data_IF_121644033926
#
_entry.id   IF_121644033926
#
_cell.length_a   1.000
_cell.length_b   1.000
_cell.length_c   1.000
_cell.angle_alpha   90.00
_cell.angle_beta   90.00
_cell.angle_gamma   90.00
#
_symmetry.space_group_name_H-M   'P 1'
#
loop_
_entity.id
_entity.type
_entity.pdbx_description
1 polymer ?
#
# COMPACT_ATOMS: atom_id res chain seq x y z
N UNK A 1 -17.90 4.26 10.56
CA UNK A 1 -18.17 4.49 9.10
C UNK A 1 -18.60 4.42 8.21
N UNK A 2 -20.48 4.17 7.93
CA UNK A 2 -21.12 3.27 7.53
C UNK A 2 -20.78 3.55 5.73
N UNK A 3 -19.98 2.64 5.32
CA UNK A 3 -19.61 2.50 3.82
C UNK A 3 -21.30 2.34 3.24
N UNK A 4 -22.21 3.20 2.65
CA UNK A 4 -23.83 2.87 2.31
C UNK A 4 -23.30 1.70 1.44
N UNK A 5 -23.72 0.30 1.86
CA UNK A 5 -24.08 -0.80 0.70
C UNK A 5 -25.37 -0.59 -0.21
N UNK A 6 -24.97 -0.90 -1.49
CA UNK A 6 -25.93 -0.55 -2.60
C UNK A 6 -27.70 -1.26 -2.12
N UNK A 7 -28.58 -0.15 -2.14
CA UNK A 7 -29.84 -0.61 -1.42
C UNK A 7 -30.68 -2.17 -2.27
N UNK A 8 -29.71 -2.69 -3.09
CA UNK A 8 -29.96 -3.84 -3.66
C UNK A 8 -29.24 -5.46 -3.17
N UNK A 9 -28.39 -5.19 -2.23
CA UNK A 9 -28.08 -5.91 -1.23
C UNK A 9 -27.00 -7.17 -2.66
N UNK A 10 -26.71 -6.40 -3.87
CA UNK A 10 -25.57 -6.66 -4.44
C UNK A 10 -24.19 -5.66 -4.21
N UNK A 11 -24.02 -5.90 -2.48
CA UNK A 11 -22.44 -5.37 -2.67
C UNK A 11 -21.39 -5.15 -3.29
N UNK A 12 -21.14 -4.29 -3.99
CA UNK A 12 -20.14 -3.60 -5.10
C UNK A 12 -19.80 -2.53 -4.08
N UNK A 13 -18.39 -2.80 -3.99
CA UNK A 13 -17.58 -1.56 -2.89
C UNK A 13 -17.61 -0.64 -3.66
N UNK A 14 -17.12 0.62 -2.98
CA UNK A 14 -17.19 1.91 -3.74
C UNK A 14 -15.90 1.91 -4.82
N UNK A 15 -16.14 2.81 -5.81
CA UNK A 15 -14.94 2.03 -6.94
C UNK A 15 -13.32 2.41 -6.22
N UNK A 16 -13.63 3.47 -5.52
CA UNK A 16 -11.91 3.55 -5.26
C UNK A 16 -11.47 2.27 -3.79
N UNK A 17 -12.04 1.90 -3.30
CA UNK A 17 -12.24 0.79 -2.23
C UNK A 17 -11.87 -0.54 -2.99
N UNK A 18 -12.60 -1.16 -4.21
CA UNK A 18 -12.31 -2.32 -5.39
C UNK A 18 -10.41 -1.49 -5.81
N UNK A 19 -10.43 -0.57 -6.17
CA UNK A 19 -9.56 0.32 -6.87
C UNK A 19 -8.05 -0.14 -5.90
N UNK A 20 -8.34 0.36 -4.49
CA UNK A 20 -7.22 -0.32 -3.24
C UNK A 20 -7.18 -1.51 -3.25
N UNK A 21 -7.97 -2.30 -3.24
CA UNK A 21 -7.60 -3.71 -2.95
C UNK A 21 -7.09 -4.40 -4.30
N UNK A 22 -7.24 -3.55 -5.79
CA UNK A 22 -6.67 -4.05 -6.57
C UNK A 22 -4.86 -3.93 -6.21
N UNK A 23 -4.47 -2.73 -5.96
CA UNK A 23 -3.14 -1.85 -5.83
C UNK A 23 -2.57 -2.77 -4.76
N UNK A 24 -2.91 -3.48 -3.33
CA UNK A 24 -2.63 -4.09 -2.97
C UNK A 24 -2.08 -5.25 -2.98
N UNK A 25 -3.13 -6.37 -3.44
CA UNK A 25 -2.89 -7.63 -4.44
C UNK A 25 -1.71 -7.38 -5.54
N UNK A 26 -1.94 -5.88 -6.15
CA UNK A 26 -0.73 -5.83 -7.20
C UNK A 26 0.84 -5.35 -6.56
N UNK A 27 0.89 -4.84 -5.63
CA UNK A 27 2.10 -5.20 -4.47
C UNK A 27 2.81 -6.16 -4.12
N UNK A 28 1.66 -6.54 -3.04
CA UNK A 28 2.50 -8.11 -2.92
C UNK A 28 2.46 -9.28 -3.63
N UNK A 29 2.09 -9.45 -5.04
CA UNK A 29 2.15 -10.56 -6.06
C UNK A 29 3.76 -9.95 -6.59
N UNK A 30 3.81 -8.78 -6.77
CA UNK A 30 5.44 -7.89 -7.20
C UNK A 30 6.30 -8.46 -6.15
N UNK A 31 5.88 -7.91 -4.92
CA UNK A 31 7.03 -8.44 -3.96
C UNK A 31 7.63 -9.65 -3.72
N UNK A 32 6.72 -11.06 -4.19
CA UNK A 32 6.96 -12.12 -3.89
C UNK A 32 6.99 -12.24 -2.62
N UNK A 33 7.68 -13.76 -2.29
CA UNK A 33 7.83 -14.59 -1.04
C UNK A 33 8.61 -13.07 -0.28
N UNK A 34 7.52 -13.49 1.28
CA UNK A 34 8.54 -12.86 2.69
C UNK A 34 7.35 -12.06 3.44
N UNK A 35 8.02 -11.59 4.83
CA UNK A 35 7.41 -10.61 5.24
C UNK A 35 7.43 -9.16 4.97
N UNK A 36 6.07 -8.44 4.87
CA UNK A 36 5.50 -7.17 4.22
C UNK A 36 5.12 -6.59 5.40
N UNK A 37 5.28 -4.89 5.21
CA UNK A 37 5.67 -4.37 5.95
C UNK A 37 4.73 -2.70 5.20
N UNK A 38 3.27 -2.59 5.19
CA UNK A 38 2.49 -1.61 4.35
C UNK A 38 2.57 -0.69 5.36
N UNK A 39 2.81 0.53 4.72
CA UNK A 39 2.28 1.99 5.32
C UNK A 39 1.76 2.69 4.51
N UNK A 40 0.80 3.58 4.45
CA UNK A 40 0.10 4.18 3.45
C UNK A 40 -0.41 6.07 4.41
N UNK A 41 0.09 7.03 4.11
CA UNK A 41 -0.58 8.75 4.28
C UNK A 41 -1.51 8.97 3.11
N UNK A 42 -2.31 9.51 3.74
CA UNK A 42 -3.42 10.63 2.91
C UNK A 42 -3.81 11.85 3.38
N UNK A 43 -3.11 12.63 2.37
CA UNK A 43 -3.02 13.75 2.36
C UNK A 43 -4.27 14.73 2.41
N UNK A 44 -5.04 14.71 3.63
CA UNK A 44 -6.44 15.07 3.77
C UNK A 44 -5.77 16.91 3.66
N UNK A 45 -6.72 18.32 2.51
CA UNK A 45 -6.57 18.98 2.90
C UNK A 45 -7.10 19.32 3.65
N UNK A 46 -6.62 20.16 4.90
CA UNK A 46 -7.37 21.06 5.92
C UNK A 46 -7.44 20.06 6.68
N UNK A 47 -6.64 19.18 7.37
CA UNK A 47 -6.90 17.89 8.29
C UNK A 47 -5.22 17.49 8.54
N UNK A 48 -4.95 16.79 9.74
CA UNK A 48 -3.79 16.22 9.79
C UNK A 48 -4.21 14.40 8.81
N UNK A 49 -2.74 14.32 8.22
CA UNK A 49 -3.02 13.16 7.46
C UNK A 49 -3.67 11.80 7.88
N UNK A 50 -4.29 11.06 7.47
CA UNK A 50 -4.67 9.66 7.58
C UNK A 50 -3.38 8.76 7.49
N UNK A 51 -3.32 7.99 8.39
CA UNK A 51 -1.74 7.00 8.41
C UNK A 51 -2.65 5.45 8.82
N UNK A 52 -1.76 4.69 8.22
CA UNK A 52 -2.32 3.28 8.43
C UNK A 52 -1.32 2.12 8.42
N UNK A 53 -1.11 1.30 8.73
CA UNK A 53 0.09 0.56 8.35
C UNK A 53 -0.75 -0.99 8.47
N UNK A 54 -0.40 -2.10 7.73
CA UNK A 54 -0.68 -3.29 7.45
C UNK A 54 0.30 -4.28 7.43
N UNK A 55 0.27 -5.49 8.30
CA UNK A 55 1.50 -6.73 7.66
C UNK A 55 0.59 -7.70 6.81
N UNK A 56 1.45 -8.70 6.24
CA UNK A 56 0.94 -9.62 5.53
C UNK A 56 2.54 -10.85 5.22
N UNK A 57 2.26 -11.54 4.95
CA UNK A 57 3.09 -12.85 4.91
C UNK A 57 3.14 -13.70 3.63
N UNK A 58 3.56 -13.96 2.61
CA UNK A 58 3.80 -14.52 1.41
C UNK A 58 4.59 -15.91 1.56
N UNK A 59 4.10 -17.14 1.85
CA UNK A 59 5.16 -18.50 1.53
C UNK A 59 5.00 -18.94 0.67
N UNK A 60 5.69 -19.61 -0.32
CA UNK A 60 6.05 -20.27 -1.45
C UNK A 60 6.20 -19.66 -2.61
N UNK A 61 6.61 -19.94 -3.34
CA UNK A 61 6.65 -19.62 -5.03
C UNK A 61 5.54 -20.32 -6.26
N UNK A 62 4.96 -19.32 -6.77
CA UNK A 62 4.43 -19.88 -8.21
C UNK A 62 2.82 -19.25 -8.28
N UNK A 63 1.63 -20.12 -8.39
CA UNK A 63 0.35 -18.98 -8.90
C UNK A 63 -0.29 -19.38 -7.96
N UNK A 64 0.03 -20.32 -7.00
CA UNK A 64 -0.47 -20.10 -5.17
C UNK A 64 -0.41 -20.09 -4.24
N UNK A 65 0.69 -19.19 -3.80
CA UNK A 65 1.06 -18.66 -2.49
C UNK A 65 0.58 -18.75 -1.09
N UNK A 66 0.91 -19.34 -0.40
CA UNK A 66 -0.13 -18.80 0.59
C UNK A 66 0.15 -17.58 1.22
N UNK A 67 -0.98 -16.62 1.72
CA UNK A 67 -1.02 -15.25 1.91
C UNK A 67 -1.81 -15.29 2.95
N UNK A 68 -0.63 -14.84 4.07
CA UNK A 68 -1.69 -13.95 5.26
C UNK A 68 -1.69 -12.96 5.71
N UNK A 69 -2.67 -12.34 6.01
CA UNK A 69 -2.77 -10.72 6.82
C UNK A 69 -3.49 -10.91 7.72
N UNK A 70 -3.43 -10.10 8.90
CA UNK A 70 -4.46 -9.90 9.56
C UNK A 70 -5.59 -9.02 9.02
N UNK A 71 -6.80 -9.49 9.23
CA UNK A 71 -8.04 -8.94 8.46
C UNK A 71 -8.28 -7.34 8.60
N UNK A 72 -8.23 -6.68 9.96
CA UNK A 72 -8.57 -5.71 10.67
C UNK A 72 -7.61 -4.39 9.90
N UNK A 73 -5.90 -5.34 10.18
CA UNK A 73 -4.96 -3.88 9.26
C UNK A 73 -5.22 -4.18 7.84
N UNK A 74 -5.28 -4.66 7.13
CA UNK A 74 -5.80 -4.78 6.00
C UNK A 74 -6.59 -4.00 5.42
N UNK A 75 -8.10 -4.12 6.19
CA UNK A 75 -8.76 -3.43 6.13
C UNK A 75 -8.43 -2.27 6.37
N UNK A 76 -8.40 -1.74 7.42
CA UNK A 76 -7.90 -0.17 8.03
C UNK A 76 -7.05 0.43 7.28
N UNK A 77 -6.06 -0.25 6.13
CA UNK A 77 -5.19 0.07 5.33
C UNK A 77 -5.83 0.39 4.38
N UNK A 78 -6.77 -0.61 3.84
CA UNK A 78 -7.29 0.07 2.18
C UNK A 78 -8.17 1.05 2.54
N UNK A 79 -8.70 1.09 3.87
CA UNK A 79 -9.27 1.92 3.64
C UNK A 79 -8.89 3.62 3.17
N UNK A 80 -7.72 3.76 4.44
CA UNK A 80 -6.63 5.06 3.96
C UNK A 80 -6.62 5.15 2.74
N UNK A 81 -5.83 3.66 2.06
CA UNK A 81 -5.14 3.97 0.64
C UNK A 81 -6.72 4.29 -0.26
N UNK A 82 -7.75 3.94 -0.34
CA UNK A 82 -8.99 4.08 -0.88
C UNK A 82 -9.03 5.86 -0.81
N UNK A 83 -8.67 6.18 0.30
CA UNK A 83 -8.60 8.10 0.48
C UNK A 83 -7.83 8.91 -0.37
N UNK A 84 -6.60 8.15 0.12
CA UNK A 84 -5.23 8.55 -0.65
C UNK A 84 -5.36 8.65 -2.24
N UNK A 85 -6.21 7.48 -2.79
CA UNK A 85 -6.16 7.44 -4.28
C UNK A 85 -7.93 8.24 -4.57
N UNK A 86 -8.85 8.40 -3.85
CA UNK A 86 -9.47 9.19 -4.25
C UNK A 86 -9.40 10.91 -4.68
N UNK A 87 -8.53 11.61 -3.24
CA UNK A 87 -7.97 12.66 -2.95
C UNK A 87 -7.20 13.12 -3.97
N UNK A 88 -6.42 11.87 -4.64
CA UNK A 88 -4.89 11.87 -5.20
C UNK A 88 -3.68 12.65 -4.70
N UNK A 89 -3.62 12.66 -3.65
CA UNK A 89 -2.55 12.81 -2.54
C UNK A 89 -2.56 11.86 -1.34
N UNK A 90 -1.03 11.76 -1.31
CA UNK A 90 -0.35 10.79 -0.38
C UNK A 90 0.75 9.41 -0.78
N UNK A 91 1.12 9.20 0.24
CA UNK A 91 2.41 8.18 0.49
C UNK A 91 1.59 6.52 0.53
N UNK A 92 2.69 5.83 -0.07
CA UNK A 92 2.67 4.57 0.21
C UNK A 92 4.07 3.78 0.07
N UNK A 93 4.07 2.94 1.29
CA UNK A 93 5.50 2.23 1.63
C UNK A 93 5.45 0.68 1.74
N UNK A 94 5.85 0.23 1.27
CA UNK A 94 6.50 -1.43 0.63
C UNK A 94 7.56 -1.24 1.37
N UNK A 95 7.60 -2.12 2.70
CA UNK A 95 8.75 -2.89 3.09
C UNK A 95 8.92 -4.01 2.98
N UNK A 96 9.62 -4.90 2.65
CA UNK A 96 9.28 -6.65 2.17
C UNK A 96 11.21 -7.44 2.92
N UNK A 97 10.73 -7.76 3.85
CA UNK A 97 12.12 -8.84 4.84
C UNK A 97 11.61 -10.00 3.92
N UNK A 98 12.34 -10.70 3.32
CA UNK A 98 13.06 -11.94 2.41
C UNK A 98 14.36 -12.47 2.99
N UNK A 99 14.71 -13.72 2.54
CA UNK A 99 16.18 -14.41 1.97
C UNK A 99 16.48 -13.58 1.30
N UNK A 100 16.22 -12.91 1.01
CA UNK A 100 17.42 -11.89 0.02
C UNK A 100 18.11 -10.43 0.54
N UNK A 101 17.27 -10.30 1.95
CA UNK A 101 17.02 -9.02 2.49
C UNK A 101 16.36 -8.21 2.27
N UNK A 102 16.27 -6.99 3.22
CA UNK A 102 15.23 -6.14 3.16
C UNK A 102 15.49 -4.81 2.02
N UNK A 103 14.11 -5.07 1.78
CA UNK A 103 13.71 -4.32 0.31
C UNK A 103 12.92 -2.96 0.70
N UNK A 104 12.99 -1.67 0.64
CA UNK A 104 11.98 -0.40 0.73
C UNK A 104 11.97 -0.46 -0.73
N UNK A 105 9.97 0.27 -1.05
CA UNK A 105 10.04 0.83 -2.25
C UNK A 105 8.54 1.94 -1.30
N UNK A 106 8.37 2.72 -2.52
CA UNK A 106 7.72 3.74 -2.12
C UNK A 106 7.18 4.51 -3.53
N UNK A 107 5.83 5.06 -3.25
CA UNK A 107 5.06 5.84 -4.18
C UNK A 107 4.54 6.68 -3.74
N UNK A 108 4.16 7.99 -4.76
CA UNK A 108 3.41 8.96 -4.38
C UNK A 108 2.33 8.61 -5.05
N UNK A 109 1.12 8.89 -4.09
CA UNK A 109 -0.48 8.96 -4.66
C UNK A 109 -0.30 10.31 -5.23
N UNK A 110 -1.04 10.08 -6.91
CA UNK A 110 -1.38 11.16 -7.37
C UNK A 110 -2.36 10.83 -8.00
N UNK A 111 -2.92 11.63 -9.63
CA UNK A 111 -3.83 11.45 -10.47
C UNK A 111 -3.23 10.77 -11.64
N UNK A 112 -2.08 10.00 -11.56
CA UNK A 112 -1.72 9.02 -12.39
C UNK A 112 -1.78 7.38 -11.41
N UNK A 113 -2.08 7.30 -10.25
CA UNK A 113 -2.11 6.36 -9.63
C UNK A 113 -1.14 6.13 -8.56
N UNK A 114 -0.02 5.91 -8.68
CA UNK A 114 1.19 5.34 -7.85
C UNK A 114 2.53 5.57 -9.01
N UNK A 115 2.82 7.00 -8.34
CA UNK A 115 4.22 6.82 -9.13
C UNK A 115 5.47 6.79 -8.26
N UNK A 116 6.40 6.15 -8.51
CA UNK A 116 7.11 5.51 -7.83
C UNK A 116 8.53 6.73 -7.71
N UNK A 117 8.72 6.66 -5.66
CA UNK A 117 10.18 7.70 -5.59
C UNK A 117 11.13 7.70 -5.84
N UNK A 118 12.15 8.86 -6.11
CA UNK A 118 13.28 8.20 -5.86
C UNK A 118 13.38 8.04 -5.23
N UNK A 119 15.26 7.55 -4.72
CA UNK A 119 15.79 7.34 -3.68
C UNK A 119 15.77 8.44 -2.46
N UNK A 120 15.92 9.59 -2.92
CA UNK A 120 15.82 11.32 -2.12
C UNK A 120 14.71 10.95 -1.71
N UNK A 121 13.43 10.70 -2.55
CA UNK A 121 11.99 11.44 -1.63
C UNK A 121 11.74 9.87 -1.31
N UNK A 122 12.52 9.22 -0.84
CA UNK A 122 12.18 7.76 -0.37
C UNK A 122 12.63 7.98 1.22
N UNK A 123 14.07 8.97 1.37
CA UNK A 123 15.07 8.87 2.63
C UNK A 123 14.26 9.84 3.17
N UNK A 124 13.73 10.96 2.27
CA UNK A 124 13.04 12.11 3.13
C UNK A 124 11.49 11.38 3.79
N UNK A 125 10.96 10.75 3.17
CA UNK A 125 9.76 10.32 3.41
C UNK A 125 9.99 9.01 4.87
N UNK A 126 11.14 8.42 4.85
CA UNK A 126 11.40 7.86 6.31
C UNK A 126 11.76 8.99 7.16
N UNK A 127 12.27 10.03 6.98
CA UNK A 127 12.67 10.84 7.80
C UNK A 127 11.61 11.27 8.53
N UNK A 128 10.33 11.71 7.83
CA UNK A 128 9.18 11.89 8.57
C UNK A 128 8.38 10.62 9.26
N UNK A 129 8.77 9.82 8.62
CA UNK A 129 7.79 8.41 9.41
C UNK A 129 7.81 8.04 10.91
N UNK A 130 7.05 7.59 11.85
CA UNK A 130 7.03 7.25 12.78
C UNK A 130 7.45 6.30 13.30
N UNK A 131 7.86 5.43 12.26
CA UNK A 131 8.13 4.06 12.55
C UNK A 131 9.29 3.51 12.90
N UNK A 132 9.35 2.94 13.82
CA UNK A 132 11.15 2.10 14.32
C UNK A 132 11.17 0.64 13.14
N UNK A 133 12.39 0.93 12.04
CA UNK A 133 12.40 0.12 11.65
C UNK A 133 13.99 -0.26 11.70
N UNK A 134 14.22 -1.64 11.06
CA UNK A 134 14.98 -2.31 10.97
C UNK A 134 16.57 -2.03 9.99
N UNK A 135 17.60 -2.34 10.06
CA UNK A 135 18.78 -2.01 9.20
C UNK A 135 18.30 -2.30 8.02
N UNK A 136 18.42 -1.21 7.18
CA UNK A 136 17.85 -1.41 5.78
C UNK A 136 18.74 -1.97 4.67
N UNK A 137 18.81 -3.04 4.03
CA UNK A 137 20.09 -3.66 3.11
C UNK A 137 19.93 -2.77 2.01
N UNK A 138 18.69 -2.78 1.35
CA UNK A 138 18.32 -1.94 -0.23
C UNK A 138 17.19 -0.90 -0.01
N UNK A 139 17.52 0.58 -0.90
CA UNK A 139 16.81 1.20 -1.36
C UNK A 139 16.44 0.71 -3.07
N UNK A 140 15.27 -0.12 -3.60
CA UNK A 140 14.86 -0.15 -4.80
C UNK A 140 14.02 0.66 -5.12
N UNK A 141 14.22 1.33 -6.29
CA UNK A 141 12.81 1.82 -7.35
C UNK A 141 12.25 1.26 -7.41
N UNK A 142 10.71 1.90 -7.19
CA UNK A 142 9.66 0.99 -6.90
C UNK A 142 9.04 0.98 -8.41
N UNK A 143 7.92 0.36 -9.17
CA UNK A 143 7.26 0.04 -10.30
C UNK A 143 7.07 0.43 -10.27
N UNK A 144 5.90 1.47 -11.56
CA UNK A 144 4.86 2.18 -11.66
C UNK A 144 3.41 1.14 -11.41
N UNK A 145 2.61 1.54 -11.00
CA UNK A 145 0.95 1.40 -11.10
C UNK A 145 0.52 2.01 -11.35
N UNK A 146 0.00 1.70 -12.88
CA UNK A 146 -0.54 2.71 -13.91
C UNK A 146 -2.34 2.36 -13.09
N UNK A 147 -2.55 3.51 -13.12
CA UNK A 147 -4.28 3.42 -12.76
C UNK A 147 -5.07 3.12 -13.98
N UNK A 148 -4.66 3.21 -15.22
CA UNK A 148 -5.59 3.13 -16.54
C UNK A 148 -5.44 1.66 -16.95
N UNK A 149 -6.47 1.01 -16.99
CA UNK A 149 -6.34 -0.26 -16.66
C UNK A 149 -6.86 -1.27 -15.50
N UNK A 150 -7.21 -0.73 -14.64
CA UNK A 150 -7.98 -1.23 -13.64
C UNK A 150 -8.88 -0.52 -12.99
#
# INVERSE_FOLDING_TARGET
MDFIYGKDGSGSLPPTVERALRVVGELLRKAGPGFHHLACEADVPGRDPLFKCAHAYIEGEGDDPDVGAPVKEMTDFTEVLAWGLAIRSGLLLLETESDSGTRLQGWMIDGNGLTPLTRSQLLDALADSPQERGEMDEFTTAFPIHSQGL
#
